data_IF_772281169446
#
_entry.id   IF_772281169446
#
_cell.length_a   1.000
_cell.length_b   1.000
_cell.length_c   1.000
_cell.angle_alpha   90.00
_cell.angle_beta   90.00
_cell.angle_gamma   90.00
#
_symmetry.space_group_name_H-M   'P 1'
#
loop_
_entity.id
_entity.type
_entity.pdbx_description
1 polymer ?
#
# COMPACT_ATOMS: atom_id res chain seq x y z
N UNK A 1 17.38 -8.93 -8.31
CA UNK A 1 16.25 -9.65 -8.18
C UNK A 1 15.38 -8.17 -8.05
N UNK A 2 13.69 -8.74 -9.15
CA UNK A 2 13.51 -7.15 -9.18
C UNK A 2 12.31 -7.24 -8.02
N UNK A 3 11.34 -6.33 -7.58
CA UNK A 3 9.89 -6.18 -6.59
C UNK A 3 9.18 -7.45 -6.66
N UNK A 4 9.06 -7.65 -7.79
CA UNK A 4 7.88 -8.97 -7.72
C UNK A 4 8.86 -10.17 -6.87
N UNK A 5 10.10 -10.40 -7.38
CA UNK A 5 10.96 -11.81 -6.80
C UNK A 5 10.82 -11.49 -5.54
N UNK A 6 10.46 -9.91 -4.78
CA UNK A 6 10.42 -10.21 -3.26
C UNK A 6 9.49 -10.49 -2.83
N UNK A 7 8.49 -10.72 -3.33
CA UNK A 7 6.75 -10.76 -2.88
C UNK A 7 6.06 -11.55 -3.55
N UNK A 8 6.81 -12.68 -3.99
CA UNK A 8 6.26 -13.86 -5.06
C UNK A 8 5.63 -14.94 -4.42
N UNK A 9 5.90 -14.75 -3.26
CA UNK A 9 5.28 -15.58 -1.58
C UNK A 9 4.56 -15.02 -0.92
N UNK A 10 4.20 -13.97 -1.19
CA UNK A 10 2.99 -13.29 -0.17
C UNK A 10 1.47 -13.72 -0.44
N UNK A 11 0.80 -13.89 0.32
CA UNK A 11 -1.02 -14.33 0.08
C UNK A 11 -1.26 -12.86 -0.21
N UNK A 12 -1.33 -11.69 -0.26
CA UNK A 12 -1.50 -10.77 -0.91
C UNK A 12 -1.12 -9.54 -0.76
N UNK A 13 -0.55 -8.71 -2.00
CA UNK A 13 -0.09 -7.76 -2.45
C UNK A 13 -1.19 -7.01 -2.46
N UNK A 14 -0.35 -5.57 -1.73
CA UNK A 14 -1.51 -3.97 -1.66
C UNK A 14 -0.65 -3.54 -2.54
N UNK A 15 -1.00 -2.67 -3.72
CA UNK A 15 -0.58 -1.53 -4.43
C UNK A 15 -1.34 -0.38 -4.72
N UNK A 16 -0.63 0.87 -4.69
CA UNK A 16 -1.15 1.72 -4.70
C UNK A 16 -1.79 2.39 -5.88
N UNK A 17 -3.17 2.70 -6.19
CA UNK A 17 -3.21 2.78 -7.76
C UNK A 17 -3.17 4.17 -8.33
N UNK A 18 -3.02 4.34 -9.77
CA UNK A 18 -2.91 5.80 -10.01
C UNK A 18 -3.70 6.58 -9.74
N UNK A 19 -2.86 7.95 -9.55
CA UNK A 19 -3.66 9.32 -9.04
C UNK A 19 -4.26 9.95 -10.18
N UNK A 20 -5.29 9.72 -10.33
CA UNK A 20 -6.42 9.94 -11.87
C UNK A 20 -6.22 11.58 -12.08
N UNK A 21 -6.38 12.26 -10.62
CA UNK A 21 -6.08 13.96 -10.28
C UNK A 21 -5.18 14.74 -10.58
N UNK A 22 -4.24 13.79 -10.91
CA UNK A 22 -2.44 13.96 -11.54
C UNK A 22 -2.25 14.89 -12.63
N UNK A 23 -1.57 15.46 -13.28
CA UNK A 23 -0.84 15.90 -14.66
C UNK A 23 0.33 15.55 -14.91
N UNK A 24 0.90 15.71 -16.07
CA UNK A 24 2.34 15.66 -16.52
C UNK A 24 3.04 14.94 -17.31
N UNK A 25 3.84 14.81 -18.05
CA UNK A 25 4.69 14.30 -18.45
C UNK A 25 4.70 13.24 -18.04
N UNK A 26 5.38 13.02 -16.85
CA UNK A 26 5.63 12.08 -15.78
C UNK A 26 4.43 10.97 -15.53
N UNK A 27 3.25 11.11 -15.81
CA UNK A 27 2.18 10.12 -15.36
C UNK A 27 2.13 9.38 -16.64
N UNK A 28 2.70 9.25 -17.53
CA UNK A 28 2.37 8.13 -18.30
C UNK A 28 3.53 7.44 -18.11
N UNK A 29 4.75 7.66 -17.64
CA UNK A 29 6.16 6.15 -17.20
C UNK A 29 5.68 5.99 -16.11
N UNK A 30 4.97 6.74 -15.24
CA UNK A 30 4.27 6.19 -13.77
C UNK A 30 3.12 5.00 -14.06
N UNK A 31 2.60 5.70 -14.93
CA UNK A 31 1.32 4.57 -15.63
C UNK A 31 1.71 2.72 -16.09
N UNK A 32 2.78 3.61 -16.77
CA UNK A 32 3.83 2.19 -17.32
C UNK A 32 4.49 1.44 -16.39
N UNK A 33 5.27 2.25 -15.48
CA UNK A 33 5.75 0.88 -14.33
C UNK A 33 4.80 0.74 -13.78
N UNK A 34 4.04 1.13 -13.47
CA UNK A 34 2.47 0.34 -12.32
C UNK A 34 2.16 -0.80 -13.17
N UNK A 35 1.63 -0.43 -14.29
CA UNK A 35 1.38 -2.25 -14.83
C UNK A 35 2.39 -3.13 -15.52
N UNK A 36 3.69 -2.16 -15.46
CA UNK A 36 4.60 -3.33 -15.23
C UNK A 36 4.81 -4.37 -14.08
N UNK A 37 4.78 -3.69 -12.87
CA UNK A 37 4.62 -4.34 -11.71
C UNK A 37 3.36 -5.17 -11.61
N UNK A 38 2.29 -4.66 -11.54
CA UNK A 38 0.68 -5.65 -11.19
C UNK A 38 0.81 -6.49 -12.53
N UNK A 39 1.09 -6.58 -13.83
CA UNK A 39 1.16 -7.06 -15.34
C UNK A 39 1.90 -8.79 -14.56
N UNK A 40 3.19 -7.95 -13.80
CA UNK A 40 3.67 -9.22 -13.58
C UNK A 40 3.74 -10.09 -12.37
N UNK A 41 2.94 -9.54 -11.45
CA UNK A 41 2.46 -9.94 -10.03
C UNK A 41 1.14 -10.99 -10.46
N UNK A 42 0.13 -10.55 -11.02
CA UNK A 42 -0.71 -11.20 -11.69
C UNK A 42 -0.03 -12.20 -12.74
N UNK A 43 0.70 -12.36 -13.87
CA UNK A 43 1.18 -12.80 -13.99
C UNK A 43 2.03 -14.37 -13.39
N UNK A 44 2.16 -14.52 -11.96
CA UNK A 44 3.04 -15.08 -11.05
C UNK A 44 1.63 -15.57 -9.71
N UNK A 45 0.54 -15.43 -10.39
CA UNK A 45 -0.78 -15.88 -8.88
C UNK A 45 -0.71 -15.42 -8.55
N UNK A 46 -0.04 -13.89 -7.60
CA UNK A 46 -0.20 -13.06 -6.64
C UNK A 46 -1.02 -12.41 -6.35
N UNK A 47 -1.92 -12.63 -5.34
CA UNK A 47 -3.25 -11.81 -5.27
C UNK A 47 -2.81 -10.14 -5.15
N UNK A 48 -3.68 -9.42 -6.08
CA UNK A 48 -2.82 -7.76 -5.94
C UNK A 48 -4.30 -7.23 -5.79
N UNK A 49 -4.61 -6.60 -4.34
CA UNK A 49 -5.55 -5.23 -4.05
C UNK A 49 -4.90 -3.92 -4.36
N UNK A 50 -5.66 -3.21 -5.21
CA UNK A 50 -5.83 -1.66 -5.52
C UNK A 50 -6.57 -1.19 -4.66
N UNK A 51 -5.44 -0.43 -4.04
CA UNK A 51 -5.76 0.88 -3.08
C UNK A 51 -5.77 2.25 -3.68
N UNK A 52 -6.70 3.17 -3.59
CA UNK A 52 -6.49 4.53 -3.62
C UNK A 52 -5.35 5.51 -2.64
N UNK A 53 -4.81 6.27 -3.52
CA UNK A 53 -4.17 6.40 -2.92
C UNK A 53 -4.63 7.76 -1.54
N UNK A 54 -5.24 7.88 -1.18
CA UNK A 54 -6.15 8.64 -0.14
C UNK A 54 -6.76 7.51 0.95
N UNK A 55 -6.61 6.65 -0.03
CA UNK A 55 -7.46 5.65 1.16
C UNK A 55 -5.98 4.84 2.10
N UNK A 56 -5.04 4.56 1.33
CA UNK A 56 -4.30 4.67 2.04
C UNK A 56 -3.11 5.69 3.13
N UNK A 57 -3.13 6.61 2.97
CA UNK A 57 -2.88 7.94 3.33
C UNK A 57 -4.01 8.10 4.74
N UNK A 58 -5.12 7.97 4.69
CA UNK A 58 -6.26 7.98 5.51
C UNK A 58 -5.91 6.59 6.52
N UNK A 59 -5.54 5.38 5.90
CA UNK A 59 -5.58 3.95 6.47
C UNK A 59 -4.23 4.15 7.66
N UNK A 60 -3.06 4.94 7.30
CA UNK A 60 -1.72 5.42 7.72
C UNK A 60 -2.01 6.24 8.85
N UNK A 61 -2.27 7.65 8.50
CA UNK A 61 -2.33 8.88 9.16
C UNK A 61 -3.57 9.22 9.75
N UNK A 62 -4.55 8.56 9.08
CA UNK A 62 -5.91 9.23 9.47
C UNK A 62 -6.64 10.41 8.58
N UNK A 63 -5.97 10.54 7.58
CA UNK A 63 -6.46 12.14 6.87
C UNK A 63 -5.79 11.31 4.91
N UNK A 64 -6.71 11.76 4.10
CA UNK A 64 -6.69 10.97 2.96
C UNK A 64 -5.45 12.20 2.20
N UNK A 65 -5.58 13.06 3.16
CA UNK A 65 -4.66 14.71 2.92
C UNK A 65 -3.58 14.46 3.65
N UNK A 66 -2.89 13.70 4.47
CA UNK A 66 -1.77 13.46 5.14
C UNK A 66 -0.59 14.01 4.31
N UNK A 67 0.06 14.32 4.26
CA UNK A 67 1.48 14.83 4.15
C UNK A 67 2.56 13.47 3.81
N UNK A 68 3.62 14.08 3.25
CA UNK A 68 4.49 12.26 3.48
C UNK A 68 5.25 12.60 4.57
N UNK A 69 5.53 13.39 5.63
CA UNK A 69 6.13 13.46 6.37
C UNK A 69 5.15 13.11 8.09
N UNK A 70 3.53 13.17 7.58
CA UNK A 70 2.77 12.44 8.54
C UNK A 70 2.78 10.68 8.35
N UNK A 71 2.89 10.47 7.22
CA UNK A 71 2.28 8.94 6.98
C UNK A 71 3.78 8.51 7.75
N UNK A 72 5.10 8.73 6.94
CA UNK A 72 6.47 8.14 7.85
C UNK A 72 6.38 8.53 8.96
N UNK A 73 5.87 9.44 10.16
CA UNK A 73 6.01 9.31 11.59
C UNK A 73 5.10 8.52 12.11
N UNK A 74 3.94 8.52 11.78
CA UNK A 74 2.84 7.19 12.01
C UNK A 74 3.15 5.71 11.50
N UNK A 75 3.62 5.49 10.26
CA UNK A 75 4.57 4.05 10.04
C UNK A 75 5.58 3.56 11.08
N UNK A 76 6.59 5.08 11.03
CA UNK A 76 7.32 4.69 12.09
C UNK A 76 7.31 4.52 13.67
N UNK A 77 5.72 4.53 14.25
CA UNK A 77 5.43 4.42 15.48
C UNK A 77 4.75 3.61 15.62
N UNK A 78 3.99 2.96 14.51
CA UNK A 78 3.18 1.20 14.44
C UNK A 78 4.02 0.65 14.32
N UNK A 79 5.48 0.42 13.41
CA UNK A 79 6.43 -0.45 13.36
C UNK A 79 7.60 0.18 13.76
N UNK A 80 8.32 0.17 14.95
CA UNK A 80 9.32 0.74 15.42
C UNK A 80 10.70 0.02 14.91
N UNK A 81 10.70 -1.26 14.91
CA UNK A 81 11.62 -2.09 14.43
C UNK A 81 11.67 -1.18 12.36
N UNK A 82 11.59 -0.72 12.50
CA UNK A 82 11.56 -0.04 10.45
C UNK A 82 11.51 1.90 11.54
N UNK A 83 12.82 1.90 11.02
CA UNK A 83 13.95 3.77 10.90
C UNK A 83 13.66 4.51 10.18
N UNK A 84 13.18 4.71 9.50
CA UNK A 84 12.45 6.02 8.55
C UNK A 84 13.68 6.64 7.94
N UNK A 85 14.78 6.96 9.36
CA UNK A 85 15.73 7.79 9.49
C UNK A 85 17.21 7.08 8.94
N UNK A 86 16.77 5.64 8.62
CA UNK A 86 17.92 4.40 8.09
C UNK A 86 17.80 4.86 6.26
N UNK A 87 16.76 5.53 6.09
CA UNK A 87 16.32 5.09 4.48
C UNK A 87 16.67 5.39 4.29
N UNK A 88 17.24 5.20 2.60
CA UNK A 88 16.72 6.25 1.21
C UNK A 88 15.99 6.47 1.01
N UNK A 89 14.78 7.55 0.58
CA UNK A 89 13.61 7.28 0.23
C UNK A 89 12.81 6.94 0.97
N UNK A 90 12.74 7.32 2.41
CA UNK A 90 12.04 7.19 4.08
C UNK A 90 10.58 7.44 3.19
N UNK A 91 9.88 8.24 2.60
CA UNK A 91 9.00 8.56 2.30
C UNK A 91 7.96 7.31 1.38
N UNK A 92 8.87 7.16 0.52
CA UNK A 92 8.25 6.21 -0.68
C UNK A 92 8.22 4.85 0.38
N UNK A 93 9.30 4.26 1.23
CA UNK A 93 8.72 3.32 1.76
C UNK A 93 7.92 3.70 3.09
N UNK A 94 7.59 4.63 3.27
CA UNK A 94 6.45 5.15 4.54
C UNK A 94 5.03 4.36 3.71
N UNK A 95 5.02 4.83 2.77
CA UNK A 95 3.84 4.21 1.43
C UNK A 95 3.46 2.67 1.26
N UNK A 96 4.93 2.60 1.08
CA UNK A 96 4.96 0.67 0.62
C UNK A 96 4.81 0.15 1.84
N UNK A 97 5.27 0.61 3.35
CA UNK A 97 4.97 0.07 4.97
C UNK A 97 3.62 0.43 4.96
N UNK A 98 2.52 1.40 4.57
CA UNK A 98 1.32 1.85 4.67
C UNK A 98 0.40 0.79 4.09
N UNK A 99 0.79 0.34 2.47
CA UNK A 99 0.05 -0.81 1.75
C UNK A 99 0.31 -2.28 2.69
N UNK A 100 1.37 -2.46 3.03
CA UNK A 100 1.64 -3.93 3.92
C UNK A 100 1.20 -3.67 5.13
N UNK A 101 0.87 -2.72 6.12
CA UNK A 101 0.17 -2.83 7.09
C UNK A 101 -1.51 -2.62 6.39
N UNK A 102 -1.89 -1.96 5.49
CA UNK A 102 -3.62 -2.50 5.12
C UNK A 102 -3.84 -3.44 4.80
N UNK A 103 -2.61 -4.35 3.68
CA UNK A 103 -3.12 -6.03 3.86
C UNK A 103 -2.75 -6.88 4.41
N UNK A 104 -2.20 -6.75 5.89
CA UNK A 104 -2.50 -7.49 7.20
C UNK A 104 -3.67 -7.07 7.59
N UNK A 105 -4.24 -6.20 7.63
CA UNK A 105 -5.87 -5.88 7.99
C UNK A 105 -6.76 -6.30 6.97
N UNK A 106 -6.66 -6.51 5.97
CA UNK A 106 -7.40 -7.28 4.90
C UNK A 106 -7.15 -8.78 4.72
N UNK A 107 -5.84 -9.24 5.52
CA UNK A 107 -6.08 -10.75 5.91
C UNK A 107 -6.54 -10.90 6.92
N UNK A 108 -7.08 -10.33 8.12
CA UNK A 108 -7.62 -10.06 9.18
C UNK A 108 -6.73 -9.83 10.36
N UNK A 109 -5.00 -9.68 10.14
CA UNK A 109 -4.43 -9.80 10.80
C UNK A 109 -3.90 -7.85 11.41
N UNK A 110 -3.78 -7.92 12.40
CA UNK A 110 -3.99 -6.85 13.40
C UNK A 110 -2.85 -6.59 14.76
N UNK A 111 -1.66 -6.24 14.30
CA UNK A 111 -0.44 -6.47 14.75
C UNK A 111 -0.64 -4.66 15.67
N UNK A 112 -1.46 -3.84 15.30
CA UNK A 112 -1.65 -2.58 15.58
C UNK A 112 -2.97 -2.35 15.60
N UNK A 113 -3.32 -1.62 16.35
CA UNK A 113 -4.67 -1.01 16.66
C UNK A 113 -5.45 -0.39 15.65
N UNK A 114 -6.43 -1.10 15.71
CA UNK A 114 -7.01 -0.47 14.50
C UNK A 114 -8.55 1.04 15.16
N UNK A 115 -7.76 1.64 14.79
CA UNK A 115 -8.54 3.23 15.14
C UNK A 115 -9.87 3.22 14.09
N UNK A 116 -10.82 3.91 14.38
CA UNK A 116 -11.95 4.06 13.60
C UNK A 116 -11.89 4.29 12.12
N UNK A 117 -10.47 5.07 11.59
CA UNK A 117 -9.96 5.65 10.24
C UNK A 117 -9.58 4.50 10.02
N UNK A 118 -9.03 3.31 10.80
CA UNK A 118 -8.44 2.49 9.87
C UNK A 118 -9.71 1.21 9.18
N UNK A 119 -10.47 0.95 10.04
CA UNK A 119 -11.59 0.19 10.12
C UNK A 119 -12.84 1.48 8.65
N UNK A 120 -12.50 2.20 8.70
CA UNK A 120 -13.06 3.03 7.58
C UNK A 120 -12.39 2.91 6.56
N UNK A 121 -11.50 3.17 6.39
CA UNK A 121 -10.23 2.76 5.15
C UNK A 121 -10.42 1.39 4.64
N UNK A 122 -10.53 0.81 5.54
CA UNK A 122 -10.36 -1.31 5.39
C UNK A 122 -11.61 -1.22 4.38
N UNK A 123 -12.67 -0.89 5.19
CA UNK A 123 -14.18 -0.71 4.67
C UNK A 123 -14.50 -0.62 2.88
N UNK A 124 -12.77 0.57 2.43
CA UNK A 124 -13.33 0.99 1.24
C UNK A 124 -12.56 0.18 0.35
N UNK A 125 -11.90 -0.70 0.40
CA UNK A 125 -11.05 -1.57 -0.71
C UNK A 125 -11.59 -2.55 -0.51
N UNK A 126 -11.59 -2.91 -2.21
CA UNK A 126 -11.93 -4.29 -2.76
C UNK A 126 -11.38 -5.24 -2.46
N UNK A 127 -11.71 -6.49 -2.11
CA UNK A 127 -10.73 -7.84 -1.90
C UNK A 127 -11.23 -8.20 -3.83
N UNK A 128 -9.71 -8.69 -4.28
CA UNK A 128 -9.67 -9.39 -5.31
C UNK A 128 -10.85 -10.58 -5.24
N UNK A 129 -11.23 -11.02 -6.43
CA UNK A 129 -12.57 -11.93 -6.83
C UNK A 129 -12.16 -13.35 -6.09
N UNK A 130 -11.01 -13.83 -6.58
CA UNK A 130 -10.10 -15.13 -6.19
C UNK A 130 -10.12 -15.30 -4.28
N UNK A 131 -10.30 -14.38 -3.83
CA UNK A 131 -10.06 -14.05 -2.16
C UNK A 131 -11.59 -13.92 -1.44
N UNK A 132 -12.62 -13.30 -2.28
CA UNK A 132 -14.39 -13.34 -2.25
C UNK A 132 -14.90 -14.71 -1.73
N UNK A 133 -13.97 -15.61 -2.38
CA UNK A 133 -14.76 -17.20 -2.73
C UNK A 133 -14.40 -18.16 -1.91
N UNK A 134 -13.14 -17.57 -0.91
CA UNK A 134 -12.75 -18.69 0.02
C UNK A 134 -13.39 -18.44 1.56
#
# INVERSE_FOLDING_TARGET
MDVVGYVADAELVVVEGPAYGASGASQHDRAGSWWQVVGRLLSSDVPVVVAAPATVKKFAAGSGRADKAAVAMSMARTWPQWDPLLAVRAEDMADAVACASLGLALLGLQPFPMQKWRQESLAKVQLPDEMEAA
#
